data_IF_906943901344
#
_entry.id   IF_906943901344
#
_cell.length_a   1.000
_cell.length_b   1.000
_cell.length_c   1.000
_cell.angle_alpha   90.00
_cell.angle_beta   90.00
_cell.angle_gamma   90.00
#
_symmetry.space_group_name_H-M   'P 1'
#
loop_
_entity.id
_entity.type
_entity.pdbx_description
1 polymer ?
#
# COMPACT_ATOMS: atom_id res chain seq x y z
N UNK A 1 -3.26 9.76 -6.72
CA UNK A 1 -4.04 8.64 -6.36
C UNK A 1 -5.95 9.28 -6.32
N UNK A 2 -6.32 9.02 -6.89
CA UNK A 2 -8.06 9.40 -6.14
C UNK A 2 -8.85 8.05 -5.82
N UNK A 3 -8.80 8.43 -4.40
CA UNK A 3 -9.49 7.25 -3.67
C UNK A 3 -11.11 7.76 -3.73
N UNK A 4 -11.59 7.22 -4.92
CA UNK A 4 -12.71 7.68 -5.31
C UNK A 4 -13.86 6.16 -5.27
N UNK A 5 -14.19 6.63 -3.95
CA UNK A 5 -15.75 6.09 -3.08
C UNK A 5 -16.29 4.70 -4.00
N UNK A 6 -15.47 3.55 -4.49
CA UNK A 6 -15.52 2.58 -4.65
C UNK A 6 -14.43 1.77 -4.94
N UNK A 7 -14.34 0.03 -4.44
CA UNK A 7 -13.28 -0.76 -4.46
C UNK A 7 -12.99 -1.21 -6.01
N UNK A 8 -11.34 -1.87 -5.92
CA UNK A 8 -11.37 -2.47 -6.87
C UNK A 8 -12.09 -3.19 -7.71
N UNK A 9 -12.13 -2.69 -9.47
CA UNK A 9 -13.25 -3.26 -10.29
C UNK A 9 -12.89 -4.92 -10.30
N UNK A 10 -13.73 -5.68 -10.07
CA UNK A 10 -14.30 -7.22 -10.46
C UNK A 10 -14.50 -6.97 -11.33
N UNK A 11 -13.38 -8.77 -12.51
CA UNK A 11 -14.04 -8.94 -13.79
C UNK A 11 -14.71 -10.27 -13.60
N UNK A 12 -15.83 -9.88 -14.23
CA UNK A 12 -17.06 -11.09 -14.51
C UNK A 12 -16.81 -12.38 -15.13
N UNK A 13 -15.60 -12.35 -16.26
CA UNK A 13 -14.90 -13.25 -16.14
C UNK A 13 -14.29 -14.49 -15.19
N UNK A 14 -13.51 -13.99 -14.43
CA UNK A 14 -12.67 -14.97 -13.40
C UNK A 14 -14.08 -15.23 -12.14
N UNK A 15 -13.32 -16.45 -11.66
CA UNK A 15 -14.41 -16.81 -10.23
C UNK A 15 -14.14 -16.00 -9.30
N UNK A 16 -14.78 -16.01 -8.23
CA UNK A 16 -14.97 -15.01 -7.44
C UNK A 16 -13.79 -15.64 -6.15
N UNK A 17 -13.33 -16.63 -6.02
CA UNK A 17 -12.26 -16.92 -5.31
C UNK A 17 -10.72 -16.81 -6.20
N UNK A 18 -10.63 -16.15 -6.94
CA UNK A 18 -9.36 -15.40 -7.77
C UNK A 18 -9.70 -13.86 -7.95
N UNK A 19 -10.55 -13.42 -7.14
CA UNK A 19 -10.69 -11.96 -6.93
C UNK A 19 -10.67 -11.57 -5.80
N UNK A 20 -10.29 -10.28 -5.92
CA UNK A 20 -10.56 -9.22 -4.02
C UNK A 20 -11.72 -9.56 -4.00
N UNK A 21 -12.12 -9.44 -2.77
CA UNK A 21 -13.39 -9.26 -2.03
C UNK A 21 -14.09 -7.46 -2.35
N UNK A 22 -15.28 -7.49 -2.45
CA UNK A 22 -16.08 -6.17 -2.77
C UNK A 22 -15.57 -5.26 -1.92
N UNK A 23 -15.42 -3.56 -1.92
CA UNK A 23 -14.50 -2.77 -1.10
C UNK A 23 -13.69 -2.89 -0.72
N UNK A 24 -12.75 -4.06 -1.44
CA UNK A 24 -10.95 -3.79 -1.42
C UNK A 24 -10.59 -2.30 -2.02
N UNK A 25 -9.82 -1.79 -1.45
CA UNK A 25 -9.39 -0.75 -2.63
C UNK A 25 -7.58 -1.01 -2.84
N UNK A 26 -7.08 -1.99 -1.86
CA UNK A 26 -5.67 -2.02 -2.86
C UNK A 26 -5.53 -3.76 -2.18
N UNK A 27 -5.23 -4.82 -3.18
CA UNK A 27 -4.95 -5.84 -3.34
C UNK A 27 -3.55 -6.50 -3.75
N UNK A 28 -3.01 -7.73 -2.58
CA UNK A 28 -1.79 -8.03 -3.96
C UNK A 28 -2.91 -9.58 -4.52
N UNK A 29 -1.88 -10.01 -5.80
CA UNK A 29 -2.28 -10.91 -6.62
C UNK A 29 -1.11 -12.09 -7.03
N UNK A 30 -0.55 -12.63 -6.03
CA UNK A 30 0.24 -13.61 -6.21
C UNK A 30 -0.28 -14.67 -7.92
N UNK A 31 0.83 -14.19 -9.10
CA UNK A 31 0.50 -14.91 -9.60
C UNK A 31 1.80 -15.86 -10.18
N UNK A 32 1.49 -17.48 -11.03
CA UNK A 32 2.64 -18.20 -11.86
C UNK A 32 2.15 -18.08 -13.45
N UNK A 33 3.03 -18.09 -14.08
CA UNK A 33 3.62 -18.27 -15.56
C UNK A 33 4.45 -18.75 -15.44
N UNK A 34 4.41 -20.52 -15.82
CA UNK A 34 5.04 -21.68 -16.68
C UNK A 34 6.06 -20.94 -17.73
N UNK A 35 6.92 -20.83 -17.45
CA UNK A 35 8.61 -20.05 -18.31
C UNK A 35 8.46 -21.01 -19.43
N UNK A 36 8.28 -22.16 -19.84
CA UNK A 36 8.32 -23.19 -20.57
C UNK A 36 7.30 -22.98 -21.59
N UNK A 37 6.09 -22.58 -20.91
CA UNK A 37 4.81 -22.02 -21.83
C UNK A 37 3.80 -21.08 -22.01
N UNK A 38 4.56 -19.78 -22.35
CA UNK A 38 3.81 -18.40 -21.81
C UNK A 38 2.66 -18.17 -22.83
N UNK A 39 2.58 -19.45 -23.91
CA UNK A 39 1.30 -19.05 -24.52
C UNK A 39 -0.30 -19.67 -23.58
N UNK A 40 0.02 -20.51 -22.47
CA UNK A 40 -0.41 -20.68 -21.34
C UNK A 40 -0.98 -19.76 -20.26
N UNK A 41 -2.40 -19.17 -19.94
CA UNK A 41 -2.73 -18.16 -19.27
C UNK A 41 -2.37 -18.44 -17.96
N UNK A 42 -1.63 -17.22 -17.02
CA UNK A 42 -1.42 -17.05 -16.42
C UNK A 42 -2.13 -17.70 -15.16
N UNK A 43 -1.82 -18.50 -13.85
CA UNK A 43 -3.07 -18.70 -12.61
C UNK A 43 -2.63 -17.50 -11.64
N UNK A 44 -4.14 -17.35 -11.01
CA UNK A 44 -4.01 -16.99 -9.76
C UNK A 44 -3.64 -18.03 -8.88
N UNK A 45 -2.21 -17.66 -8.09
CA UNK A 45 -2.37 -18.55 -6.99
C UNK A 45 -2.76 -18.27 -5.24
N UNK A 46 -2.53 -16.97 -5.24
CA UNK A 46 -2.95 -16.24 -4.35
C UNK A 46 -3.87 -14.73 -4.38
N UNK A 47 -4.91 -14.69 -3.54
CA UNK A 47 -5.19 -13.29 -3.61
C UNK A 47 -5.39 -12.51 -1.92
N UNK A 48 -4.90 -11.53 -1.80
CA UNK A 48 -4.60 -11.23 -0.62
C UNK A 48 -5.30 -9.32 -0.49
N UNK A 49 -6.52 -9.70 0.33
CA UNK A 49 -6.77 -8.01 0.65
C UNK A 49 -6.20 -7.53 1.47
N UNK A 50 -5.32 -6.35 0.91
CA UNK A 50 -4.43 -6.14 2.00
C UNK A 50 -5.07 -4.28 2.63
N UNK A 51 -6.07 -3.74 2.10
CA UNK A 51 -6.57 -2.01 2.83
C UNK A 51 -7.60 -2.05 1.55
N UNK A 52 -9.01 -2.18 2.30
CA UNK A 52 -10.32 -1.55 1.94
C UNK A 52 -11.76 -1.45 3.20
N UNK A 53 -12.59 -0.81 2.70
CA UNK A 53 -14.11 -1.21 3.71
C UNK A 53 -14.46 -2.46 3.70
N UNK A 54 -13.40 -3.39 4.46
CA UNK A 54 -13.57 -4.82 4.74
C UNK A 54 -14.56 -4.97 5.76
N UNK A 55 -15.55 -5.59 5.86
CA UNK A 55 -16.02 -6.40 6.75
C UNK A 55 -15.93 -8.16 7.16
N UNK A 56 -14.59 -7.83 8.21
CA UNK A 56 -13.94 -8.64 9.00
C UNK A 56 -14.86 -8.87 10.05
N UNK A 57 -14.86 -10.19 9.87
CA UNK A 57 -15.96 -11.31 10.98
C UNK A 57 -15.61 -10.76 12.13
N UNK A 58 -16.53 -9.79 13.81
CA UNK A 58 -16.02 -9.16 14.43
C UNK A 58 -15.19 -10.00 15.32
N UNK A 59 -15.20 -11.56 15.40
CA UNK A 59 -14.14 -12.01 16.10
C UNK A 59 -12.83 -11.87 15.48
N UNK A 60 -12.20 -10.79 14.51
CA UNK A 60 -11.25 -10.26 14.22
C UNK A 60 -11.14 -9.03 14.53
N UNK A 61 -10.04 -8.16 15.05
CA UNK A 61 -10.90 -6.84 15.39
C UNK A 61 -11.33 -6.20 14.05
N UNK A 62 -12.06 -5.43 14.35
CA UNK A 62 -12.25 -4.45 13.20
C UNK A 62 -11.05 -3.24 13.04
N UNK A 63 -10.76 -3.00 11.62
CA UNK A 63 -9.71 -2.13 11.98
C UNK A 63 -10.04 -1.46 10.61
N UNK A 64 -10.45 -0.68 11.47
CA UNK A 64 -11.46 0.66 10.76
C UNK A 64 -10.23 1.19 9.51
N UNK A 65 -10.70 1.32 8.70
CA UNK A 65 -9.64 2.19 7.60
C UNK A 65 -9.55 3.36 7.69
N UNK A 66 -8.12 3.62 8.64
CA UNK A 66 -7.74 4.77 9.40
C UNK A 66 -6.49 4.90 8.24
N UNK A 67 -6.97 6.63 7.57
CA UNK A 67 -5.72 7.25 6.85
C UNK A 67 -5.01 8.10 7.63
N UNK A 68 -3.83 7.27 8.20
CA UNK A 68 -3.00 8.61 9.10
C UNK A 68 -2.12 9.33 7.89
N UNK A 69 -2.53 10.65 8.18
CA UNK A 69 -0.92 11.29 7.55
C UNK A 69 -0.19 11.46 9.00
N UNK A 70 1.26 11.37 8.58
CA UNK A 70 2.29 11.78 9.48
C UNK A 70 3.03 12.26 8.65
N UNK A 71 3.43 13.65 8.98
CA UNK A 71 4.39 14.34 8.13
C UNK A 71 5.42 14.31 9.06
N UNK A 72 6.64 13.27 8.08
CA UNK A 72 7.71 13.01 9.17
C UNK A 72 8.34 14.57 8.62
N UNK A 73 8.21 15.18 9.56
CA UNK A 73 9.56 16.53 9.45
C UNK A 73 10.82 16.29 10.25
N UNK A 74 12.01 16.29 9.74
CA UNK A 74 12.90 16.05 10.72
C UNK A 74 12.71 17.59 11.66
N UNK A 75 13.15 17.10 12.89
CA UNK A 75 13.12 18.19 14.09
C UNK A 75 13.42 19.66 13.87
N UNK A 76 12.97 20.36 13.21
CA UNK A 76 12.64 21.98 13.71
C UNK A 76 12.81 22.47 14.94
N UNK A 77 13.43 21.71 16.07
CA UNK A 77 13.86 22.21 17.69
C UNK A 77 14.95 23.17 16.84
N UNK A 78 14.93 24.86 17.26
CA UNK A 78 15.65 25.75 17.20
C UNK A 78 16.65 25.53 18.99
N UNK A 79 17.86 24.89 19.23
CA UNK A 79 19.09 24.52 19.89
C UNK A 79 20.10 25.44 19.22
N UNK A 80 20.16 26.48 19.23
CA UNK A 80 21.86 26.92 19.04
C UNK A 80 22.66 26.57 20.09
N UNK A 81 23.59 25.85 19.11
CA UNK A 81 24.44 25.13 19.72
C UNK A 81 25.20 23.93 19.42
N UNK A 82 24.84 23.00 18.94
CA UNK A 82 26.04 22.10 18.53
C UNK A 82 26.32 21.43 17.15
N UNK A 83 27.04 21.66 16.70
CA UNK A 83 27.72 21.28 15.36
C UNK A 83 27.55 19.96 15.40
N UNK A 84 26.41 19.53 14.71
CA UNK A 84 26.29 17.56 14.72
C UNK A 84 25.72 18.05 12.64
N UNK A 85 26.60 17.15 11.77
CA UNK A 85 26.14 17.35 10.54
C UNK A 85 24.74 16.37 10.59
N UNK A 86 23.80 16.23 10.76
CA UNK A 86 22.63 15.75 10.68
C UNK A 86 21.62 15.94 9.42
N UNK A 87 21.99 15.14 8.61
CA UNK A 87 21.45 15.42 7.02
C UNK A 87 19.55 15.50 7.62
N UNK A 88 19.34 16.91 6.80
CA UNK A 88 18.57 17.51 6.52
C UNK A 88 17.64 16.44 5.63
N UNK A 89 17.04 15.52 6.10
CA UNK A 89 15.97 14.20 5.21
C UNK A 89 14.93 15.30 4.53
N UNK A 90 14.27 15.03 3.57
CA UNK A 90 13.05 15.92 3.02
C UNK A 90 11.89 15.60 4.06
N UNK A 91 11.21 16.43 3.98
CA UNK A 91 9.59 16.21 4.49
C UNK A 91 8.77 15.19 3.67
N UNK A 92 8.44 14.48 4.51
CA UNK A 92 7.60 13.36 3.87
C UNK A 92 6.46 12.81 4.09
N UNK A 93 5.56 12.92 3.56
CA UNK A 93 3.48 12.52 3.49
C UNK A 93 3.58 11.17 3.71
N UNK A 94 3.33 10.66 4.80
CA UNK A 94 3.09 8.75 4.75
C UNK A 94 1.57 8.75 5.09
N UNK A 95 0.91 8.14 3.96
CA UNK A 95 -0.30 7.65 4.15
C UNK A 95 -0.47 6.15 4.30
N UNK A 96 -0.90 5.66 5.63
CA UNK A 96 -1.20 4.33 6.22
C UNK A 96 -2.90 3.87 5.36
N UNK A 97 -2.71 2.70 4.87
CA UNK A 97 -4.20 1.87 4.73
C UNK A 97 -4.17 0.89 5.47
N UNK A 98 -5.30 0.75 5.75
CA UNK A 98 -5.56 -0.73 6.69
C UNK A 98 -6.90 -1.64 6.24
N UNK A 99 -7.12 -2.66 6.86
CA UNK A 99 -8.58 -3.10 6.58
C UNK A 99 -8.43 -4.79 6.16
N UNK A 100 -7.34 -4.92 5.45
CA UNK A 100 -6.79 -6.28 5.27
C UNK A 100 -6.59 -7.28 6.47
N UNK A 101 -7.12 -8.23 6.05
CA UNK A 101 -6.80 -9.50 7.11
C UNK A 101 -6.38 -11.23 6.20
N UNK A 102 -5.29 -11.33 6.45
CA UNK A 102 -4.76 -12.61 5.95
C UNK A 102 -3.79 -13.46 7.00
N UNK A 103 -3.85 -15.30 6.41
CA UNK A 103 -3.42 -15.75 7.56
C UNK A 103 -3.05 -15.24 9.05
N UNK A 104 -3.93 -14.82 10.05
CA UNK A 104 -4.08 -14.26 10.85
C UNK A 104 -3.43 -13.28 11.45
N UNK A 105 -2.92 -12.31 10.51
CA UNK A 105 -2.29 -11.06 10.28
C UNK A 105 -2.92 -9.97 9.98
N UNK A 106 -2.85 -8.92 10.45
CA UNK A 106 -3.48 -7.95 10.23
C UNK A 106 -2.86 -7.25 8.62
N UNK A 107 -3.15 -6.85 7.59
CA UNK A 107 -2.33 -6.20 6.41
C UNK A 107 -2.85 -4.75 6.59
N UNK A 108 -1.58 -4.27 5.79
CA UNK A 108 -1.82 -3.01 5.65
C UNK A 108 -1.00 -2.55 4.39
N UNK A 109 -0.88 -1.32 4.03
CA UNK A 109 -0.29 -0.49 2.92
C UNK A 109 0.06 0.82 3.23
N UNK A 110 1.20 1.07 2.95
CA UNK A 110 1.63 2.10 3.29
C UNK A 110 2.87 3.19 2.12
N UNK A 111 1.93 4.27 2.06
CA UNK A 111 2.95 5.29 0.79
C UNK A 111 3.39 6.28 1.12
N UNK A 112 4.24 6.46 0.90
CA UNK A 112 5.45 7.33 1.23
C UNK A 112 5.96 8.59 0.44
N UNK A 113 4.89 9.59 0.60
CA UNK A 113 5.47 10.42 -0.86
C UNK A 113 6.39 11.39 -0.14
N UNK A 114 7.49 11.89 -1.17
CA UNK A 114 9.07 12.58 -0.85
C UNK A 114 8.78 13.77 -1.89
N UNK A 115 8.58 15.10 -1.27
CA UNK A 115 9.14 15.74 -2.12
C UNK A 115 9.90 16.10 -2.87
N UNK A 116 10.76 16.40 -4.67
CA UNK A 116 11.71 16.25 -4.68
C UNK A 116 11.75 17.65 -5.29
N UNK A 117 12.48 18.71 -4.64
CA UNK A 117 12.61 19.78 -5.52
C UNK A 117 12.99 20.27 -7.08
N UNK A 118 13.88 18.98 -7.38
CA UNK A 118 14.89 19.13 -8.16
C UNK A 118 14.10 18.34 -9.53
N UNK A 119 12.99 17.62 -9.15
CA UNK A 119 12.20 16.76 -10.03
C UNK A 119 11.85 18.23 -10.97
N UNK A 120 12.03 18.77 -12.24
CA UNK A 120 11.32 19.29 -12.90
C UNK A 120 9.95 18.41 -13.98
N UNK A 121 9.67 17.12 -13.61
CA UNK A 121 8.93 16.51 -14.23
C UNK A 121 7.56 16.78 -13.18
N UNK A 122 6.70 17.41 -14.68
CA UNK A 122 5.31 17.84 -14.79
C UNK A 122 4.41 16.19 -14.41
N UNK A 123 4.94 14.84 -14.11
CA UNK A 123 4.80 13.50 -14.57
C UNK A 123 4.23 13.02 -13.37
N UNK A 124 3.37 12.65 -13.16
CA UNK A 124 2.63 11.46 -12.00
C UNK A 124 3.32 10.41 -12.31
N UNK A 125 4.62 9.99 -10.78
CA UNK A 125 4.85 9.09 -10.68
C UNK A 125 4.55 7.89 -10.25
N UNK A 126 4.34 6.42 -10.61
CA UNK A 126 3.51 5.22 -10.16
C UNK A 126 4.54 4.89 -8.98
N UNK A 127 3.62 4.76 -8.16
CA UNK A 127 4.35 4.13 -6.48
C UNK A 127 5.12 2.77 -6.77
N UNK A 128 6.37 2.57 -6.87
CA UNK A 128 6.62 1.37 -6.32
C UNK A 128 7.01 0.68 -4.95
N UNK A 129 6.66 -0.53 -4.66
CA UNK A 129 7.07 -1.44 -3.93
C UNK A 129 8.71 -1.33 -3.54
N UNK A 130 8.41 -0.89 -2.09
CA UNK A 130 9.62 -0.46 -1.00
C UNK A 130 10.18 -1.64 -0.13
N UNK A 131 9.58 -2.40 0.25
CA UNK A 131 9.23 -3.50 1.36
C UNK A 131 8.33 -3.77 1.39
N UNK A 132 8.46 -4.65 2.26
CA UNK A 132 7.46 -5.79 2.45
C UNK A 132 7.89 -6.63 3.99
N UNK A 133 7.17 -5.91 5.46
CA UNK A 133 7.50 -6.91 6.62
C UNK A 133 6.32 -6.77 7.33
N UNK A 134 5.85 -8.28 7.62
CA UNK A 134 4.87 -8.63 8.55
C UNK A 134 3.84 -7.83 8.69
N UNK A 135 3.18 -8.31 7.10
CA UNK A 135 1.76 -8.10 6.34
C UNK A 135 1.54 -6.13 6.16
N UNK A 136 2.93 -5.97 6.07
CA UNK A 136 3.06 -4.20 5.81
C UNK A 136 3.58 -4.55 4.22
N UNK A 137 3.29 -3.59 3.13
CA UNK A 137 3.72 -3.45 2.09
C UNK A 137 3.68 -1.72 2.22
N UNK A 138 4.82 -1.22 1.97
CA UNK A 138 5.29 0.06 1.94
C UNK A 138 5.67 0.25 0.43
N UNK A 139 5.29 1.11 0.05
CA UNK A 139 5.06 1.87 -1.31
C UNK A 139 6.34 3.45 -1.65
N UNK A 140 6.92 4.22 -2.02
CA UNK A 140 6.96 5.14 -2.26
C UNK A 140 6.97 5.59 -3.97
#
# INVERSE_FOLDING_TARGET
MVLGGGGLKRDGTLPMELQCPENTWICLTVTNTRPSHPSEPTRVLQVVPVAGDLHLDPRHCRVDPTSRLELETANCSSQEGASAQLEEGPSALVVNLHGGFYTLHLQKAQFKFICDPNSKSTTVTTPELAWTFNGTRAFT
#
